data_IF_299737943002
#
_entry.id   IF_299737943002
#
_cell.length_a   1.000
_cell.length_b   1.000
_cell.length_c   1.000
_cell.angle_alpha   90.00
_cell.angle_beta   90.00
_cell.angle_gamma   90.00
#
_symmetry.space_group_name_H-M   'P 1'
#
loop_
_entity.id
_entity.type
_entity.pdbx_description
1 polymer ?
#
# COMPACT_ATOMS: atom_id res chain seq x y z
N UNK A 1 -0.29 58.09 -7.69
CA UNK A 1 0.22 58.32 -9.33
C UNK A 1 0.73 57.24 -9.41
N UNK A 2 0.64 55.97 -10.16
CA UNK A 2 0.53 56.34 -11.47
C UNK A 2 -1.10 54.91 -11.55
N UNK A 3 -2.35 54.50 -12.09
CA UNK A 3 -3.43 54.29 -12.24
C UNK A 3 -2.81 53.67 -13.67
N UNK A 4 -3.23 52.60 -13.89
CA UNK A 4 -3.80 51.02 -15.13
C UNK A 4 -4.05 50.13 -14.53
N UNK A 5 -5.15 49.24 -13.92
CA UNK A 5 -6.31 49.22 -15.29
C UNK A 5 -6.44 48.33 -16.41
N UNK A 6 -6.87 47.08 -15.83
CA UNK A 6 -8.25 46.35 -16.57
C UNK A 6 -7.52 45.94 -18.40
N UNK A 7 -7.93 44.42 -17.94
CA UNK A 7 -8.68 43.83 -19.02
C UNK A 7 -8.51 42.87 -20.33
N UNK A 8 -8.38 41.70 -20.96
CA UNK A 8 -9.14 40.56 -21.78
C UNK A 8 -8.82 39.77 -21.47
N UNK A 9 -9.42 38.38 -20.96
CA UNK A 9 -10.78 38.05 -21.65
C UNK A 9 -10.79 36.71 -22.99
N UNK A 10 -10.57 35.93 -21.82
CA UNK A 10 -10.77 34.87 -22.75
C UNK A 10 -10.13 33.63 -23.79
N UNK A 11 -10.00 32.58 -23.71
CA UNK A 11 -10.23 31.57 -24.18
C UNK A 11 -10.40 30.46 -23.88
N UNK A 12 -11.92 29.77 -23.77
CA UNK A 12 -12.62 28.61 -23.50
C UNK A 12 -11.60 27.48 -24.27
N UNK A 13 -11.11 26.55 -23.20
CA UNK A 13 -10.93 24.92 -23.86
C UNK A 13 -11.85 23.95 -23.26
N UNK A 14 -12.38 23.11 -23.85
CA UNK A 14 -13.50 22.39 -23.53
C UNK A 14 -13.39 21.54 -22.86
N UNK A 15 -14.45 20.96 -22.29
CA UNK A 15 -14.59 19.94 -21.27
C UNK A 15 -14.37 18.56 -21.63
N UNK A 16 -13.67 17.82 -20.80
CA UNK A 16 -13.95 16.15 -20.38
C UNK A 16 -14.80 16.48 -19.06
N UNK A 17 -16.16 16.31 -19.56
CA UNK A 17 -17.00 15.62 -18.83
C UNK A 17 -16.87 14.50 -18.08
N UNK A 18 -16.35 14.45 -17.17
CA UNK A 18 -16.09 12.69 -16.40
C UNK A 18 -17.45 12.70 -16.13
N UNK A 19 -17.85 11.47 -16.59
CA UNK A 19 -18.92 10.97 -16.65
C UNK A 19 -18.86 10.29 -15.07
N UNK A 20 -19.74 11.48 -13.95
CA UNK A 20 -20.34 10.52 -13.06
C UNK A 20 -20.93 10.00 -12.97
N UNK A 21 -21.53 8.81 -13.87
CA UNK A 21 -22.44 7.57 -14.06
C UNK A 21 -22.52 6.79 -12.77
N UNK A 22 -23.49 6.79 -11.94
CA UNK A 22 -23.78 6.99 -10.68
C UNK A 22 -23.53 5.21 -10.85
N UNK A 23 -23.70 4.61 -9.46
CA UNK A 23 -23.53 3.69 -9.31
C UNK A 23 -24.76 3.99 -7.84
N UNK A 24 -26.10 4.03 -8.62
CA UNK A 24 -27.14 3.53 -7.88
C UNK A 24 -27.76 2.27 -8.11
N UNK A 25 -26.84 1.01 -8.09
CA UNK A 25 -27.95 -0.08 -8.24
C UNK A 25 -27.56 -1.12 -7.07
N UNK A 26 -28.05 -0.41 -6.06
CA UNK A 26 -28.79 -1.69 -5.06
C UNK A 26 -29.95 -2.15 -5.79
N UNK A 27 -30.00 -3.33 -6.02
CA UNK A 27 -31.04 -3.83 -6.32
C UNK A 27 -32.16 -3.81 -5.09
N UNK A 28 -33.80 -3.88 -4.95
CA UNK A 28 -34.52 -3.86 -6.41
C UNK A 28 -35.87 -4.07 -5.42
N UNK A 29 -36.44 -3.36 -6.16
CA UNK A 29 -38.26 -3.36 -5.22
C UNK A 29 -38.77 -3.42 -7.55
N UNK A 30 -40.16 -4.06 -7.23
CA UNK A 30 -40.99 -4.98 -8.04
C UNK A 30 -40.92 -3.45 -9.12
N UNK A 31 -41.03 -3.70 -10.19
CA UNK A 31 -42.21 -3.53 -11.66
C UNK A 31 -41.78 -4.12 -12.94
N UNK A 32 -43.23 -4.04 -14.02
CA UNK A 32 -42.71 -4.98 -15.16
C UNK A 32 -42.63 -3.95 -16.11
N UNK A 33 -41.98 -4.61 -17.29
CA UNK A 33 -42.65 -4.35 -18.53
C UNK A 33 -41.68 -3.05 -19.59
N UNK A 34 -41.16 -3.88 -20.42
CA UNK A 34 -41.12 -3.47 -21.80
C UNK A 34 -39.63 -3.78 -22.51
N UNK A 35 -39.98 -4.36 -23.23
CA UNK A 35 -39.04 -4.59 -25.05
C UNK A 35 -38.76 -3.15 -25.41
N UNK A 36 -37.40 -3.67 -25.94
CA UNK A 36 -36.70 -3.12 -26.78
C UNK A 36 -35.00 -2.91 -26.95
N UNK A 37 -34.99 -3.33 -28.18
CA UNK A 37 -32.94 -3.73 -28.13
C UNK A 37 -31.92 -3.07 -28.01
N UNK A 38 -31.16 -2.98 -28.45
CA UNK A 38 -29.86 -2.02 -28.41
C UNK A 38 -28.64 -2.50 -27.71
N UNK A 39 -27.79 -3.13 -28.34
CA UNK A 39 -26.17 -3.49 -28.03
C UNK A 39 -25.67 -4.13 -26.90
N UNK A 40 -25.65 -5.51 -26.51
CA UNK A 40 -24.81 -6.26 -26.17
C UNK A 40 -23.57 -5.54 -25.97
N UNK A 41 -23.37 -4.38 -25.49
CA UNK A 41 -21.61 -4.19 -24.83
C UNK A 41 -21.38 -5.36 -24.01
N UNK A 42 -20.33 -5.53 -25.34
CA UNK A 42 -19.94 -6.77 -24.69
C UNK A 42 -18.57 -6.19 -22.89
N UNK A 43 -19.87 -7.12 -22.04
CA UNK A 43 -19.42 -6.34 -20.49
C UNK A 43 -17.61 -6.48 -20.77
N UNK A 44 -17.38 -5.37 -20.16
CA UNK A 44 -15.57 -5.31 -20.46
C UNK A 44 -15.19 -6.92 -19.32
N UNK A 45 -14.71 -7.53 -19.85
CA UNK A 45 -14.29 -8.75 -19.06
C UNK A 45 -13.60 -8.52 -17.91
N UNK A 46 -13.76 -8.78 -16.40
CA UNK A 46 -13.68 -8.73 -15.06
C UNK A 46 -11.83 -9.07 -15.30
N UNK A 47 -11.11 -8.06 -15.29
CA UNK A 47 -9.58 -8.70 -14.87
C UNK A 47 -9.31 -9.92 -14.11
N UNK A 48 -8.67 -10.64 -14.88
CA UNK A 48 -7.49 -12.20 -13.94
C UNK A 48 -7.31 -11.66 -12.98
N UNK A 49 -7.37 -12.61 -12.01
CA UNK A 49 -6.42 -12.59 -10.51
C UNK A 49 -4.96 -11.97 -10.88
N UNK A 50 -4.32 -13.04 -12.12
CA UNK A 50 -3.02 -12.20 -12.70
C UNK A 50 -2.83 -10.60 -13.05
N UNK A 51 -3.76 -10.33 -13.57
CA UNK A 51 -4.04 -8.88 -14.01
C UNK A 51 -4.58 -7.93 -12.98
N UNK A 52 -5.11 -8.25 -11.88
CA UNK A 52 -4.87 -7.42 -10.30
C UNK A 52 -3.70 -7.33 -10.09
N UNK A 53 -2.76 -8.71 -9.86
CA UNK A 53 -1.54 -8.22 -9.48
C UNK A 53 -0.33 -7.67 -9.85
N UNK A 54 -0.41 -8.24 -11.42
CA UNK A 54 0.04 -7.31 -12.35
C UNK A 54 -0.43 -5.46 -12.18
N UNK A 55 -1.63 -5.21 -11.54
CA UNK A 55 -1.91 -3.50 -11.30
C UNK A 55 -1.49 -3.35 -10.66
N UNK A 56 -1.56 -4.26 -9.63
CA UNK A 56 -0.84 -3.68 -7.83
C UNK A 56 0.44 -3.79 -7.82
N UNK A 57 1.07 -4.70 -8.56
CA UNK A 57 2.79 -4.50 -8.98
C UNK A 57 2.82 -3.20 -9.34
N UNK A 58 2.80 -2.48 -10.52
CA UNK A 58 2.93 -1.53 -10.98
C UNK A 58 2.61 -0.04 -10.71
N UNK A 59 1.84 -0.09 -9.62
CA UNK A 59 1.34 0.74 -8.49
C UNK A 59 2.40 1.45 -7.46
N UNK A 60 2.88 -0.15 -6.76
CA UNK A 60 3.62 -0.18 -5.77
C UNK A 60 4.92 0.02 -5.85
N UNK A 61 5.56 -0.82 -7.36
CA UNK A 61 6.71 -0.44 -7.28
C UNK A 61 7.31 0.98 -7.37
N UNK A 62 6.56 1.96 -7.95
CA UNK A 62 7.50 3.53 -7.60
C UNK A 62 7.36 4.31 -6.53
N UNK A 63 6.11 3.43 -5.30
CA UNK A 63 6.12 3.65 -4.27
C UNK A 63 7.41 3.73 -3.17
N UNK A 64 7.78 4.59 -3.09
CA UNK A 64 8.95 5.05 -2.13
C UNK A 64 8.81 4.63 -0.02
N UNK A 65 7.90 5.20 0.15
CA UNK A 65 7.61 4.50 1.29
C UNK A 65 5.66 4.69 1.39
N UNK A 66 5.93 4.04 2.54
CA UNK A 66 4.30 4.08 3.23
C UNK A 66 4.19 3.80 4.52
N UNK A 67 2.63 4.30 5.36
CA UNK A 67 2.35 3.24 6.44
C UNK A 67 2.31 2.39 6.62
N UNK A 68 2.88 1.88 7.76
CA UNK A 68 2.45 0.55 8.20
C UNK A 68 2.19 0.10 9.19
N UNK A 69 1.21 -1.04 9.10
CA UNK A 69 0.53 -1.80 10.24
C UNK A 69 0.77 -2.71 10.21
N UNK A 70 1.91 -3.58 10.75
CA UNK A 70 2.27 -5.16 10.63
C UNK A 70 1.96 -5.72 11.93
N UNK A 71 1.82 -7.30 11.68
CA UNK A 71 0.81 -8.04 12.27
C UNK A 71 2.52 -9.25 12.44
N UNK A 72 2.96 -9.45 13.37
CA UNK A 72 3.97 -10.62 12.93
C UNK A 72 3.39 -11.86 13.73
N UNK A 73 3.11 -12.80 13.19
CA UNK A 73 2.57 -13.91 14.62
C UNK A 73 3.64 -15.32 14.05
N UNK A 74 4.61 -15.43 15.27
CA UNK A 74 5.49 -16.45 15.30
C UNK A 74 4.90 -17.74 15.57
N UNK A 75 6.01 -18.90 14.96
CA UNK A 75 5.44 -20.08 14.85
C UNK A 75 4.62 -20.51 16.29
N UNK A 76 5.08 -20.27 17.38
CA UNK A 76 5.12 -19.94 18.74
C UNK A 76 3.65 -19.92 19.20
N UNK A 77 3.13 -18.64 17.84
CA UNK A 77 1.36 -18.00 18.49
C UNK A 77 1.61 -17.10 18.94
N UNK A 78 2.78 -16.20 19.08
CA UNK A 78 3.22 -15.07 20.07
C UNK A 78 3.08 -14.14 19.05
N UNK A 79 2.19 -13.18 18.73
CA UNK A 79 1.69 -12.10 17.85
C UNK A 79 2.40 -10.76 18.85
N UNK A 80 3.05 -10.23 17.41
CA UNK A 80 3.59 -8.83 17.74
C UNK A 80 3.69 -7.80 16.49
N UNK A 81 2.79 -6.58 17.05
CA UNK A 81 2.21 -5.40 15.95
C UNK A 81 2.86 -4.42 16.21
N UNK A 82 3.39 -4.09 15.24
CA UNK A 82 4.47 -2.68 14.23
C UNK A 82 3.56 -2.03 13.58
N UNK A 83 3.46 -0.30 14.18
CA UNK A 83 2.95 0.69 13.33
C UNK A 83 3.90 1.59 13.13
N UNK A 84 3.75 1.83 12.22
CA UNK A 84 5.13 3.23 11.91
C UNK A 84 4.93 3.56 10.40
N UNK A 85 5.95 4.26 9.60
CA UNK A 85 6.35 4.32 8.33
C UNK A 85 7.78 3.17 7.95
N UNK A 86 7.14 2.78 6.41
CA UNK A 86 8.69 1.48 5.60
C UNK A 86 9.05 3.01 4.49
N UNK A 87 10.02 2.89 3.95
CA UNK A 87 10.72 3.45 2.96
C UNK A 87 11.41 2.29 2.53
N UNK A 88 11.35 2.14 0.73
CA UNK A 88 12.42 1.04 0.53
C UNK A 88 13.89 1.36 -0.29
N UNK A 89 13.00 2.77 -1.10
CA UNK A 89 14.11 3.49 -1.70
C UNK A 89 14.34 4.87 -1.36
N UNK A 90 15.01 5.72 -0.65
CA UNK A 90 16.24 4.89 0.50
C UNK A 90 15.78 4.13 1.59
N UNK A 91 16.40 2.97 1.87
CA UNK A 91 16.08 2.18 3.23
C UNK A 91 15.41 2.68 4.23
N UNK A 92 14.25 3.30 5.03
CA UNK A 92 14.10 3.44 6.50
C UNK A 92 13.19 2.73 6.85
N UNK A 93 13.30 3.17 8.04
CA UNK A 93 11.80 2.78 8.93
C UNK A 93 11.80 3.76 10.30
N UNK A 94 10.69 4.39 10.35
CA UNK A 94 10.33 4.79 11.81
C UNK A 94 9.29 4.11 12.39
N UNK A 95 9.67 3.49 13.41
CA UNK A 95 8.26 2.58 14.28
C UNK A 95 7.91 3.91 15.23
N UNK A 96 6.72 3.67 15.35
CA UNK A 96 5.71 4.29 16.74
C UNK A 96 5.60 3.38 17.81
N UNK A 97 6.13 3.42 18.82
CA UNK A 97 6.01 2.18 19.43
C UNK A 97 5.27 2.56 20.52
N UNK A 98 3.84 1.76 20.78
CA UNK A 98 3.10 2.38 22.34
C UNK A 98 3.23 1.61 23.32
N UNK A 99 3.69 2.27 24.64
CA UNK A 99 3.76 1.32 26.09
C UNK A 99 4.69 1.49 26.83
N UNK A 100 5.10 1.55 27.84
CA UNK A 100 5.68 2.29 28.75
C UNK A 100 7.30 1.99 28.63
N UNK A 101 7.67 0.73 27.87
CA UNK A 101 8.70 0.44 27.59
C UNK A 101 8.83 0.60 25.58
N UNK A 102 8.21 0.84 25.40
CA UNK A 102 8.40 1.47 23.85
C UNK A 102 8.48 2.48 23.09
N UNK A 103 9.94 2.22 22.52
CA UNK A 103 10.74 3.16 22.37
C UNK A 103 10.70 3.70 20.89
N UNK A 104 10.21 4.77 20.49
CA UNK A 104 10.58 5.23 18.89
C UNK A 104 11.61 4.78 18.52
N UNK A 105 11.19 4.28 17.57
CA UNK A 105 12.87 3.51 16.46
C UNK A 105 13.00 4.35 15.21
N UNK A 106 13.87 4.81 14.64
CA UNK A 106 14.16 5.55 13.38
C UNK A 106 15.59 4.25 13.08
N UNK A 107 15.55 4.08 11.87
CA UNK A 107 16.67 2.92 11.01
C UNK A 107 16.66 3.66 9.99
N UNK A 108 17.75 3.79 9.38
CA UNK A 108 18.12 4.65 8.09
C UNK A 108 19.87 3.49 7.79
N UNK A 109 20.09 3.48 6.77
CA UNK A 109 21.12 2.35 6.41
C UNK A 109 21.25 1.05 7.85
N UNK A 110 22.57 1.21 8.20
CA UNK A 110 22.80 0.43 9.26
C UNK A 110 22.96 1.10 10.70
N UNK A 111 22.39 2.16 10.74
CA UNK A 111 21.79 3.23 11.98
C UNK A 111 20.67 3.11 12.53
N UNK A 112 20.64 2.54 13.85
CA UNK A 112 19.52 2.78 14.29
C UNK A 112 19.26 3.65 15.66
N UNK A 113 18.42 4.36 15.84
CA UNK A 113 18.30 5.41 16.70
C UNK A 113 17.06 4.78 17.47
N UNK A 114 16.76 4.95 18.89
CA UNK A 114 16.06 4.34 19.76
C UNK A 114 15.89 5.86 20.49
N UNK A 115 14.52 5.87 20.69
CA UNK A 115 13.81 6.94 21.78
C UNK A 115 14.18 5.96 23.19
N UNK A 116 14.37 6.74 24.19
CA UNK A 116 13.91 6.37 25.31
C UNK A 116 13.61 7.42 26.57
N UNK A 117 12.29 7.11 26.93
CA UNK A 117 11.56 8.15 27.70
C UNK A 117 12.78 8.29 29.25
N UNK A 118 13.50 7.20 29.08
CA UNK A 118 14.77 7.90 30.50
C UNK A 118 15.64 7.80 30.23
N UNK A 119 15.96 9.07 30.17
CA UNK A 119 17.77 9.41 29.20
C UNK A 119 19.00 8.14 29.65
N UNK A 120 19.48 7.67 29.35
CA UNK A 120 20.15 7.35 29.44
C UNK A 120 21.97 8.37 29.54
N UNK A 121 22.23 8.49 30.43
CA UNK A 121 23.52 9.49 30.65
C UNK A 121 23.32 10.79 30.27
N UNK A 122 21.79 11.09 29.89
CA UNK A 122 21.16 12.41 30.07
C UNK A 122 20.97 12.34 28.77
N UNK A 123 21.12 11.16 27.53
CA UNK A 123 20.63 11.76 26.26
C UNK A 123 18.85 10.48 26.15
N UNK A 124 18.36 11.20 25.24
CA UNK A 124 17.13 10.38 25.36
C UNK A 124 17.00 10.00 24.17
N UNK A 125 18.07 9.84 22.90
CA UNK A 125 18.20 9.35 21.74
C UNK A 125 19.33 8.13 21.71
N UNK A 126 19.57 7.16 21.70
CA UNK A 126 20.70 5.99 21.30
C UNK A 126 20.67 5.77 20.39
N UNK A 127 22.10 5.74 19.56
CA UNK A 127 22.37 5.79 18.18
C UNK A 127 23.31 3.75 18.67
N UNK A 128 22.62 3.11 17.07
CA UNK A 128 23.74 2.17 17.31
C UNK A 128 24.27 1.70 15.60
N UNK A 129 24.91 0.92 15.52
CA UNK A 129 25.15 0.78 14.10
C UNK A 129 25.40 -0.63 14.30
N UNK A 130 24.96 -1.38 13.19
CA UNK A 130 24.47 -2.52 12.83
C UNK A 130 25.41 -3.58 12.35
N UNK A 131 26.29 -2.70 11.87
CA UNK A 131 27.86 -3.37 10.97
C UNK A 131 28.93 -2.70 11.52
N UNK A 132 28.85 -2.56 13.04
CA UNK A 132 29.81 -2.20 13.85
C UNK A 132 30.75 -3.29 13.74
N UNK A 133 30.72 -4.29 13.45
CA UNK A 133 31.66 -6.08 13.71
C UNK A 133 31.60 -5.89 11.66
N UNK A 134 31.24 -5.14 11.18
CA UNK A 134 32.04 -5.62 9.73
C UNK A 134 31.25 -6.35 9.20
N UNK A 135 29.73 -7.14 9.86
CA UNK A 135 29.09 -8.34 9.26
C UNK A 135 27.95 -7.71 8.91
N UNK A 136 27.71 -7.84 7.84
CA UNK A 136 26.48 -7.31 7.12
C UNK A 136 25.51 -8.39 7.59
N UNK A 137 24.23 -7.03 8.31
CA UNK A 137 23.31 -8.20 8.55
C UNK A 137 22.10 -8.48 7.22
N UNK A 138 21.67 -9.43 7.04
CA UNK A 138 20.21 -9.58 6.42
C UNK A 138 19.31 -9.05 6.66
N UNK A 139 18.92 -7.52 5.63
CA UNK A 139 17.62 -7.19 5.67
C UNK A 139 16.98 -7.68 4.86
N UNK A 140 15.65 -8.30 5.34
CA UNK A 140 14.36 -8.18 3.99
C UNK A 140 13.80 -6.88 4.64
N UNK A 141 14.20 -5.94 2.97
CA UNK A 141 14.02 -4.68 2.80
C UNK A 141 12.26 -4.63 2.90
N UNK A 142 11.09 -5.56 3.29
CA UNK A 142 10.16 -6.35 3.21
C UNK A 142 9.08 -5.31 2.17
N UNK A 143 9.59 -5.21 1.17
CA UNK A 143 9.06 -4.20 -0.54
C UNK A 143 8.06 -5.22 -1.15
N UNK A 144 6.84 -4.66 -0.63
CA UNK A 144 5.38 -4.95 -1.26
C UNK A 144 5.50 -5.18 -2.48
N UNK A 145 6.45 -4.78 -3.32
CA UNK A 145 6.48 -4.80 -5.05
C UNK A 145 7.15 -6.24 -5.37
N UNK A 146 8.54 -6.58 -4.26
CA UNK A 146 8.89 -7.82 -4.35
C UNK A 146 7.93 -9.11 -3.94
N UNK A 147 7.23 -8.69 -2.97
CA UNK A 147 6.00 -10.01 -2.85
C UNK A 147 4.85 -10.27 -3.71
N UNK A 148 4.70 -9.29 -4.38
CA UNK A 148 3.80 -8.90 -5.80
C UNK A 148 4.55 -10.12 -7.31
N UNK A 149 5.78 -9.33 -7.10
CA UNK A 149 6.57 -10.13 -8.58
C UNK A 149 7.03 -11.60 -7.79
N UNK A 150 6.51 -12.07 -6.97
CA UNK A 150 7.08 -13.14 -6.68
C UNK A 150 5.65 -14.10 -6.88
N UNK A 151 4.32 -13.44 -6.83
CA UNK A 151 3.08 -13.82 -7.16
C UNK A 151 3.00 -13.84 -8.54
N UNK A 152 3.75 -12.92 -9.29
CA UNK A 152 3.19 -12.85 -10.63
C UNK A 152 3.88 -13.85 -11.53
N UNK A 153 4.43 -15.23 -10.89
CA UNK A 153 5.42 -15.77 -10.98
C UNK A 153 4.81 -17.30 -10.97
N UNK A 154 3.67 -17.38 -10.58
CA UNK A 154 2.78 -18.77 -9.71
C UNK A 154 1.63 -18.55 -10.82
N UNK A 155 1.57 -19.81 -11.08
CA UNK A 155 0.51 -20.23 -12.06
C UNK A 155 -1.32 -20.27 -11.23
N UNK A 156 -1.09 -20.61 -9.74
CA UNK A 156 -2.59 -20.53 -9.14
C UNK A 156 -2.54 -19.45 -8.31
N UNK A 157 -3.39 -18.35 -8.67
CA UNK A 157 -3.71 -17.07 -8.30
C UNK A 157 -5.43 -17.07 -8.55
N UNK A 158 -6.35 -17.13 -7.04
CA UNK A 158 -7.60 -17.19 -7.21
C UNK A 158 -8.37 -16.17 -6.60
N UNK A 159 -8.91 -15.66 -7.16
CA UNK A 159 -9.89 -14.65 -6.20
C UNK A 159 -11.72 -15.30 -5.45
N UNK A 160 -10.94 -14.89 -3.84
CA UNK A 160 -11.79 -15.67 -2.94
C UNK A 160 -12.94 -14.51 -2.52
N UNK A 161 -13.13 -13.31 -2.68
CA UNK A 161 -13.89 -12.54 -2.27
C UNK A 161 -13.60 -11.02 -2.43
N UNK A 162 -14.35 -10.44 -2.04
CA UNK A 162 -14.54 -8.76 -1.80
C UNK A 162 -13.86 -9.01 -0.70
N UNK A 163 -13.26 -7.46 0.42
CA UNK A 163 -13.50 -7.33 1.37
C UNK A 163 -12.92 -5.46 1.84
N UNK A 164 -12.90 -5.32 2.79
CA UNK A 164 -12.94 -4.03 3.48
C UNK A 164 -11.63 -3.94 4.27
N UNK A 165 -9.96 -2.73 3.13
CA UNK A 165 -9.26 -3.13 4.29
C UNK A 165 -9.30 -1.21 4.21
N UNK A 166 -8.86 -1.13 5.94
CA UNK A 166 -9.09 0.46 6.05
C UNK A 166 -10.29 1.52 5.72
N UNK A 167 -11.25 0.57 5.46
CA UNK A 167 -12.32 1.56 5.18
C UNK A 167 -12.46 1.17 3.40
N UNK A 168 -11.40 0.95 2.17
CA UNK A 168 -11.32 0.93 1.42
C UNK A 168 -11.67 -0.53 0.61
N UNK A 169 -12.88 -0.60 -0.14
CA UNK A 169 -12.52 -1.72 -1.08
C UNK A 169 -11.64 -2.79 -1.45
N UNK A 170 -11.18 -3.86 -1.30
CA UNK A 170 -10.80 -4.45 -1.90
C UNK A 170 -10.81 -5.98 -1.89
N UNK A 171 -10.29 -6.41 -3.19
CA UNK A 171 -10.18 -7.84 -3.43
C UNK A 171 -9.22 -8.84 -2.65
N UNK A 172 -9.75 -9.60 -2.52
CA UNK A 172 -9.02 -11.13 -1.68
C UNK A 172 -8.83 -12.09 -2.77
N UNK A 173 -7.40 -12.39 -2.46
CA UNK A 173 -7.08 -13.06 -3.71
C UNK A 173 -6.00 -14.15 -2.63
N UNK A 174 -6.16 -15.62 -2.71
CA UNK A 174 -5.20 -16.90 -2.52
C UNK A 174 -4.59 -17.03 -3.00
N UNK A 175 -2.90 -17.25 -2.96
CA UNK A 175 -1.85 -17.78 -3.87
C UNK A 175 -1.13 -18.83 -3.27
N UNK A 176 -0.45 -19.75 -3.63
CA UNK A 176 0.66 -20.44 -2.90
C UNK A 176 1.82 -19.83 -3.68
N UNK A 177 3.05 -19.57 -3.09
CA UNK A 177 4.54 -19.54 -3.53
C UNK A 177 5.25 -21.26 -3.24
N UNK A 178 5.12 -21.88 -4.51
CA UNK A 178 6.20 -22.79 -4.55
C UNK A 178 7.91 -22.33 -4.33
N UNK A 179 8.50 -23.38 -3.47
CA UNK A 179 9.76 -23.12 -3.45
C UNK A 179 10.26 -23.25 -5.10
N UNK A 180 10.93 -22.01 -5.68
CA UNK A 180 11.89 -22.69 -7.13
C UNK A 180 12.86 -23.22 -6.79
N UNK A 181 12.79 -24.64 -7.41
CA UNK A 181 13.54 -25.89 -6.56
C UNK A 181 15.19 -25.34 -7.25
N UNK A 182 16.21 -25.51 -6.28
CA UNK A 182 17.30 -25.70 -6.55
C UNK A 182 18.09 -26.71 -7.04
#
# INVERSE_FOLDING_TARGET
MNKAVRNRAGVAAAGVALLVGGLTACGGDKADGGKDGGDKAAAAKAPSPADAVKASYLKTVPAKFATMDMTITASSGKTDRLTGTKGWYPAATGIDAKGADAGNQIMIGDEIYTHSDKPVQGKSWMKMNLNKDGSPRYRLNDDPAEYLALLLGQEKLTLVGAEQTEGVEAQHFKGSLSSIGG
#
